data_IF_666389211928
#
_entry.id   IF_666389211928
#
_cell.length_a   1.000
_cell.length_b   1.000
_cell.length_c   1.000
_cell.angle_alpha   90.00
_cell.angle_beta   90.00
_cell.angle_gamma   90.00
#
_symmetry.space_group_name_H-M   'P 1'
#
loop_
_entity.id
_entity.type
_entity.pdbx_description
1 polymer ?
#
# COMPACT_ATOMS: atom_id res chain seq x y z
N UNK A 1 12.88 23.79 -10.97
CA UNK A 1 11.63 23.82 -11.10
C UNK A 1 10.92 22.62 -10.05
N UNK A 2 10.21 22.83 -9.34
CA UNK A 2 9.40 22.28 -8.29
C UNK A 2 7.87 22.69 -8.21
N UNK A 3 7.07 21.57 -8.01
CA UNK A 3 5.60 21.99 -7.85
C UNK A 3 5.35 21.77 -6.71
N UNK A 4 4.18 22.84 -5.96
CA UNK A 4 3.92 22.71 -4.92
C UNK A 4 2.30 23.47 -5.41
N UNK A 5 1.73 23.18 -4.01
CA UNK A 5 0.53 24.11 -3.64
C UNK A 5 0.71 25.21 -3.59
N UNK A 6 -0.50 26.08 -3.56
CA UNK A 6 -0.74 27.31 -3.63
C UNK A 6 -1.53 27.39 -1.67
N UNK A 7 0.04 27.74 -1.18
CA UNK A 7 0.07 27.93 0.07
C UNK A 7 0.13 26.60 1.05
N UNK A 8 -0.87 26.23 1.79
CA UNK A 8 -0.43 25.06 2.91
C UNK A 8 -1.03 23.59 2.14
N UNK A 9 -0.71 22.64 2.57
CA UNK A 9 -1.02 21.49 1.82
C UNK A 9 -2.34 21.00 2.27
N UNK A 10 -3.46 20.71 1.19
CA UNK A 10 -4.72 20.25 1.24
C UNK A 10 -4.94 19.24 2.60
N UNK A 11 -5.65 19.57 3.31
CA UNK A 11 -6.24 18.23 4.25
C UNK A 11 -6.17 16.61 3.50
N UNK A 12 -7.20 16.82 2.56
CA UNK A 12 -7.18 15.59 1.56
C UNK A 12 -5.73 14.85 1.12
N UNK A 13 -4.34 15.96 0.83
CA UNK A 13 -3.38 15.36 0.50
C UNK A 13 -2.38 14.65 1.83
N UNK A 14 -3.09 15.30 2.44
CA UNK A 14 -2.08 14.82 3.54
C UNK A 14 -2.72 13.32 4.25
N UNK A 15 -3.80 13.27 4.27
CA UNK A 15 -4.56 11.98 4.62
C UNK A 15 -4.24 11.35 3.49
N UNK A 16 -4.48 11.04 2.34
CA UNK A 16 -3.92 10.57 1.33
C UNK A 16 -2.89 10.22 1.16
N UNK A 17 -1.89 11.01 1.31
CA UNK A 17 -0.18 10.58 1.48
C UNK A 17 -0.56 9.72 3.09
N UNK A 18 -0.88 10.24 3.58
CA UNK A 18 -0.56 9.26 4.64
C UNK A 18 -1.43 8.02 5.44
N UNK A 19 -2.08 7.65 4.36
CA UNK A 19 -2.93 6.48 3.87
C UNK A 19 -1.96 5.73 2.67
N UNK A 20 -1.42 6.01 2.37
CA UNK A 20 -0.36 5.57 0.82
C UNK A 20 1.14 4.79 1.60
N UNK A 21 1.58 5.97 2.93
CA UNK A 21 2.71 5.83 3.33
C UNK A 21 2.09 4.51 4.53
N UNK A 22 1.26 4.20 5.34
CA UNK A 22 0.72 3.45 6.05
C UNK A 22 0.31 2.19 5.27
N UNK A 23 0.00 2.20 4.32
CA UNK A 23 -0.55 1.21 3.53
C UNK A 23 0.97 0.23 2.85
N UNK A 24 1.97 1.15 2.49
CA UNK A 24 3.15 0.65 1.92
C UNK A 24 4.22 0.13 3.58
N UNK A 25 3.99 0.66 4.80
CA UNK A 25 4.37 0.05 6.02
C UNK A 25 3.54 -1.29 6.23
N UNK A 26 2.32 -1.43 6.25
CA UNK A 26 1.44 -2.55 6.53
C UNK A 26 2.30 -4.19 5.38
N UNK A 27 2.36 -3.43 3.78
CA UNK A 27 2.78 -4.63 3.06
C UNK A 27 4.05 -4.98 3.56
N UNK A 28 5.22 -4.18 3.99
CA UNK A 28 6.69 -4.52 4.10
C UNK A 28 6.28 -4.89 5.86
N UNK A 29 5.84 -4.90 6.42
CA UNK A 29 5.83 -5.40 7.64
C UNK A 29 4.97 -6.61 7.41
N UNK A 30 3.77 -6.82 6.68
CA UNK A 30 3.33 -8.13 6.76
C UNK A 30 3.88 -9.14 5.80
N UNK A 31 5.25 -8.91 4.68
CA UNK A 31 5.93 -9.32 4.02
C UNK A 31 6.85 -10.13 5.28
N UNK A 32 7.53 -9.07 5.81
CA UNK A 32 8.74 -9.33 7.03
C UNK A 32 8.02 -10.52 7.84
N UNK A 33 6.75 -10.17 8.54
CA UNK A 33 5.98 -11.11 9.54
C UNK A 33 5.80 -12.40 9.10
N UNK A 34 5.41 -12.30 7.62
CA UNK A 34 5.04 -14.16 7.02
C UNK A 34 6.59 -14.89 6.80
N UNK A 35 7.21 -13.68 6.27
CA UNK A 35 8.91 -14.37 6.24
C UNK A 35 9.51 -15.48 7.33
N UNK A 36 9.09 -14.47 9.00
CA UNK A 36 9.73 -15.13 9.82
C UNK A 36 9.09 -15.98 10.76
N UNK A 37 7.42 -16.09 10.70
CA UNK A 37 6.74 -16.36 11.75
C UNK A 37 5.70 -17.70 11.01
N UNK A 38 5.59 -17.14 9.51
CA UNK A 38 4.39 -18.20 8.99
C UNK A 38 4.62 -19.46 8.80
N UNK A 39 3.96 -20.48 9.12
CA UNK A 39 4.13 -21.71 9.31
C UNK A 39 4.16 -22.33 7.49
N UNK A 40 4.88 -23.27 7.81
CA UNK A 40 5.57 -23.80 6.60
C UNK A 40 4.55 -25.39 5.87
N UNK A 41 3.37 -25.29 6.69
CA UNK A 41 2.31 -26.48 6.85
C UNK A 41 1.18 -25.90 6.61
N UNK A 42 0.26 -26.26 6.19
CA UNK A 42 -1.25 -25.69 6.57
C UNK A 42 -2.09 -26.08 7.63
N UNK A 43 -2.96 -25.22 8.91
CA UNK A 43 -3.42 -25.31 9.56
C UNK A 43 -4.84 -24.84 9.96
N UNK A 44 -5.69 -25.22 10.36
CA UNK A 44 -7.00 -24.55 10.76
C UNK A 44 -7.54 -23.45 10.19
N UNK A 45 -6.20 -22.26 10.72
CA UNK A 45 -6.17 -21.32 10.89
C UNK A 45 -5.27 -20.38 9.84
N UNK A 46 -4.52 -21.13 9.11
CA UNK A 46 -3.29 -20.71 8.41
C UNK A 46 -3.67 -22.25 7.10
N UNK A 47 -4.56 -21.54 6.01
CA UNK A 47 -4.88 -22.34 5.16
C UNK A 47 -4.69 -21.11 3.69
N UNK A 48 -4.19 -20.37 3.94
CA UNK A 48 -3.78 -19.29 2.71
C UNK A 48 -2.63 -19.58 2.12
N UNK A 49 -2.12 -20.24 1.18
CA UNK A 49 -0.64 -20.46 0.34
C UNK A 49 -0.24 -19.02 -0.14
N UNK A 50 0.50 -18.56 0.23
CA UNK A 50 1.93 -17.63 -0.09
C UNK A 50 3.38 -18.21 -0.15
N UNK A 51 3.16 -18.12 -2.06
CA UNK A 51 5.01 -18.29 -2.39
C UNK A 51 5.86 -17.36 -2.42
N UNK A 52 6.98 -16.94 -1.70
CA UNK A 52 7.92 -16.74 -1.58
C UNK A 52 9.03 -16.64 -3.20
N UNK A 53 9.10 -15.74 -3.83
CA UNK A 53 9.80 -15.94 -4.85
C UNK A 53 11.41 -16.73 -4.40
N UNK A 54 11.54 -17.72 -5.13
CA UNK A 54 12.98 -18.55 -4.79
C UNK A 54 12.76 -18.97 -2.89
N UNK A 55 11.85 -18.47 -2.35
CA UNK A 55 11.70 -19.31 -1.30
C UNK A 55 11.21 -20.76 -1.15
N UNK A 56 10.45 -21.00 0.72
CA UNK A 56 9.36 -22.46 0.22
C UNK A 56 8.03 -21.35 0.38
N UNK A 57 7.15 -22.38 0.46
CA UNK A 57 5.97 -21.43 0.39
C UNK A 57 5.24 -21.94 2.30
N UNK A 58 4.84 -21.00 2.27
CA UNK A 58 4.09 -20.32 3.36
C UNK A 58 2.70 -20.45 3.57
N UNK A 59 1.85 -20.56 5.00
CA UNK A 59 0.51 -20.96 5.17
C UNK A 59 0.28 -19.27 6.20
N UNK A 60 -0.64 -18.96 5.28
CA UNK A 60 -1.71 -17.50 6.58
C UNK A 60 -2.95 -17.74 6.71
N UNK A 61 -3.47 -16.95 7.80
CA UNK A 61 -5.05 -16.31 7.82
C UNK A 61 -5.24 -16.03 6.27
N UNK A 62 -6.61 -16.76 5.60
CA UNK A 62 -7.15 -16.23 4.67
C UNK A 62 -7.33 -14.54 4.16
N UNK A 63 -7.46 -13.74 5.24
CA UNK A 63 -7.90 -12.46 4.84
C UNK A 63 -6.67 -11.65 4.87
N UNK A 64 -5.01 -12.54 5.53
CA UNK A 64 -3.44 -11.57 5.51
C UNK A 64 -3.56 -11.97 3.55
N UNK A 65 -3.81 -13.19 3.42
CA UNK A 65 -3.56 -13.39 2.11
C UNK A 65 -4.23 -13.06 1.58
N UNK A 66 -5.16 -12.67 1.21
CA UNK A 66 -6.43 -11.63 0.42
C UNK A 66 -5.69 -10.34 0.43
N UNK A 67 -5.29 -9.96 1.35
CA UNK A 67 -4.49 -8.47 1.47
C UNK A 67 -2.63 -9.01 1.25
N UNK A 68 -2.31 -9.41 1.64
CA UNK A 68 -1.06 -9.46 0.39
C UNK A 68 -0.82 -9.29 -1.00
N UNK A 69 -2.16 -10.44 -1.50
CA UNK A 69 -2.29 -10.58 -2.99
C UNK A 69 -3.43 -9.35 -3.58
N UNK A 70 -3.94 -8.35 -2.48
CA UNK A 70 -4.64 -7.52 -3.21
C UNK A 70 -4.81 -5.96 -3.01
N UNK A 71 -3.51 -6.18 -2.19
CA UNK A 71 -3.36 -4.87 -1.47
C UNK A 71 -1.62 -4.10 -2.61
N UNK A 72 -1.23 -4.52 -3.09
CA UNK A 72 -0.86 -3.94 -4.41
C UNK A 72 -1.79 -2.99 -5.32
N UNK A 73 -3.16 -4.18 -5.26
CA UNK A 73 -4.39 -3.32 -6.28
C UNK A 73 -4.55 -1.48 -5.76
N UNK A 74 -4.86 -2.44 -4.52
CA UNK A 74 -4.72 -0.78 -3.37
C UNK A 74 -4.15 0.39 -3.55
N UNK A 75 -2.81 -0.07 -3.21
CA UNK A 75 -1.81 0.97 -3.56
C UNK A 75 -1.85 1.91 -5.03
N UNK A 76 -1.93 0.71 -6.14
CA UNK A 76 -2.36 1.38 -7.54
C UNK A 76 -3.97 2.88 -7.26
N UNK A 77 -4.76 1.68 -6.52
CA UNK A 77 -6.22 2.43 -6.49
C UNK A 77 -5.77 4.30 -5.98
N UNK A 78 -5.37 4.09 -4.99
CA UNK A 78 -4.85 5.29 -3.98
C UNK A 78 -3.69 6.11 -5.08
N UNK A 79 -3.11 5.65 -5.62
CA UNK A 79 -2.25 6.59 -6.56
C UNK A 79 -3.17 7.02 -7.56
N UNK A 80 -3.65 6.30 -7.98
CA UNK A 80 -4.68 6.81 -9.32
C UNK A 80 -5.97 7.82 -8.92
N UNK A 81 -6.29 7.53 -7.68
CA UNK A 81 -7.12 8.80 -6.94
C UNK A 81 -6.54 10.14 -6.10
N UNK A 82 -5.33 9.57 -5.84
CA UNK A 82 -4.43 10.86 -5.88
C UNK A 82 -3.92 11.86 -6.95
N UNK A 83 -3.63 11.38 -8.12
CA UNK A 83 -3.22 11.80 -9.49
C UNK A 83 -4.77 12.64 -9.86
N UNK A 84 -6.21 12.11 -9.76
CA UNK A 84 -7.39 12.34 -9.97
C UNK A 84 -7.47 13.71 -9.23
N UNK A 85 -7.54 13.58 -7.95
CA UNK A 85 -7.59 14.96 -7.08
C UNK A 85 -6.51 16.18 -7.50
N UNK A 86 -5.42 15.59 -7.50
CA UNK A 86 -4.37 16.72 -8.10
C UNK A 86 -4.76 17.34 -9.57
N UNK A 87 -5.34 16.25 -10.25
CA UNK A 87 -5.88 16.91 -11.80
C UNK A 87 -6.83 18.05 -11.19
N UNK A 88 -8.42 17.91 -10.71
CA UNK A 88 -9.31 18.20 -10.61
C UNK A 88 -8.60 19.60 -9.61
N UNK A 89 -7.85 19.36 -8.56
CA UNK A 89 -7.39 20.45 -8.00
C UNK A 89 -6.09 21.25 -8.83
N UNK A 90 -5.79 21.30 -10.21
CA UNK A 90 -4.36 21.54 -10.58
C UNK A 90 -4.50 23.32 -10.98
N UNK A 91 -5.48 23.73 -10.38
CA UNK A 91 -5.37 25.60 -10.33
C UNK A 91 -5.06 25.49 -8.71
N UNK A 92 -4.76 25.30 -7.75
CA UNK A 92 -4.07 25.00 -6.77
C UNK A 92 -2.88 24.49 -6.38
N UNK A 93 -2.25 23.84 -7.88
CA UNK A 93 -0.32 23.77 -8.02
C UNK A 93 -0.27 25.05 -8.66
N UNK A 94 1.35 25.45 -8.13
CA UNK A 94 1.94 26.05 -8.52
C UNK A 94 3.08 25.57 -9.04
N UNK A 95 4.05 26.27 -9.89
CA UNK A 95 5.50 25.53 -10.57
C UNK A 95 6.40 26.32 -9.97
N UNK A 96 7.33 26.21 -9.07
CA UNK A 96 8.27 27.31 -8.63
C UNK A 96 9.54 27.07 -9.96
N UNK A 97 9.94 28.23 -10.38
CA UNK A 97 10.87 28.29 -11.45
C UNK A 97 12.53 27.08 -10.35
#
# INVERSE_FOLDING_TARGET
MKWQFKGKTPGWAKILAGVLVLNILLQIATAYWIARSAPIQADLVHSYRIRVHGGPTYFVQPWLGAYSDYGLYLGFVLLALFAVLLWVNRDQLERIP
#
